data_IF_710464779344
#
_entry.id   IF_710464779344
#
_cell.length_a   1.000
_cell.length_b   1.000
_cell.length_c   1.000
_cell.angle_alpha   90.00
_cell.angle_beta   90.00
_cell.angle_gamma   90.00
#
_symmetry.space_group_name_H-M   'P 1'
#
loop_
_entity.id
_entity.type
_entity.pdbx_description
1 polymer ?
#
# COMPACT_ATOMS: atom_id res chain seq x y z
N UNK A 1 11.11 47.55 13.40
CA UNK A 1 11.36 45.95 13.22
C UNK A 1 10.79 45.35 14.90
N UNK A 2 11.53 44.96 15.43
CA UNK A 2 11.81 44.08 16.67
C UNK A 2 10.66 44.88 17.99
N UNK A 3 10.82 46.16 17.95
CA UNK A 3 10.55 46.79 18.66
C UNK A 3 8.61 47.24 18.50
N UNK A 4 8.47 47.34 17.99
CA UNK A 4 6.94 47.06 17.05
C UNK A 4 6.50 46.11 16.90
N UNK A 5 7.22 44.87 17.03
CA UNK A 5 6.63 43.56 16.82
C UNK A 5 6.47 43.05 18.74
N UNK A 6 7.32 43.84 19.36
CA UNK A 6 7.36 42.87 20.78
C UNK A 6 8.32 42.09 21.04
N UNK A 7 9.37 41.72 20.07
CA UNK A 7 9.72 40.68 19.88
C UNK A 7 11.30 41.14 20.69
N UNK A 8 11.95 39.70 20.90
CA UNK A 8 13.67 40.27 21.67
C UNK A 8 14.68 40.24 20.25
N UNK A 9 15.43 41.54 20.43
CA UNK A 9 16.38 41.27 19.62
C UNK A 9 17.02 39.90 19.22
N UNK A 10 17.14 38.63 20.26
CA UNK A 10 18.51 37.88 20.19
C UNK A 10 17.33 36.72 19.18
N UNK A 11 15.91 36.92 19.83
CA UNK A 11 14.73 35.65 18.64
C UNK A 11 14.99 36.19 17.51
N UNK A 12 14.98 37.53 17.02
CA UNK A 12 14.83 38.38 15.63
C UNK A 12 16.49 37.59 14.82
N UNK A 13 17.40 37.69 15.55
CA UNK A 13 18.39 37.25 14.70
C UNK A 13 19.06 35.45 15.07
N UNK A 14 18.43 35.09 16.06
CA UNK A 14 18.25 33.83 16.06
C UNK A 14 17.67 32.73 14.98
N UNK A 15 16.21 33.37 14.70
CA UNK A 15 15.54 33.59 13.32
C UNK A 15 16.22 33.82 11.67
N UNK A 16 16.68 34.60 12.03
CA UNK A 16 17.50 35.54 10.55
C UNK A 16 18.47 34.48 10.85
N UNK A 17 19.44 33.83 10.87
CA UNK A 17 20.73 33.48 10.84
C UNK A 17 20.20 31.79 11.28
N UNK A 18 18.84 31.53 10.53
CA UNK A 18 18.70 29.86 11.28
C UNK A 18 19.20 29.18 10.31
N UNK A 19 20.21 28.09 11.12
CA UNK A 19 21.08 27.01 10.51
C UNK A 19 20.10 25.51 10.81
N UNK A 20 19.30 24.75 9.92
CA UNK A 20 19.53 23.87 9.59
C UNK A 20 19.49 22.70 11.01
N UNK A 21 18.42 22.59 11.77
CA UNK A 21 18.55 21.68 12.97
C UNK A 21 18.82 20.27 12.38
N UNK A 22 19.58 19.71 13.56
CA UNK A 22 20.15 18.19 13.05
C UNK A 22 18.77 17.55 12.80
N UNK A 23 17.59 17.72 13.29
CA UNK A 23 16.17 16.92 13.29
C UNK A 23 15.97 17.22 11.73
N UNK A 24 15.77 18.84 11.20
CA UNK A 24 15.58 18.86 10.24
C UNK A 24 16.05 18.05 9.22
N UNK A 25 17.81 17.85 9.14
CA UNK A 25 18.47 17.22 8.32
C UNK A 25 18.02 15.70 8.01
N UNK A 26 17.83 15.23 9.35
CA UNK A 26 17.49 14.13 9.86
C UNK A 26 16.35 13.16 9.03
N UNK A 27 15.34 14.70 8.98
CA UNK A 27 14.07 14.55 8.52
C UNK A 27 14.39 13.96 7.34
N UNK A 28 14.71 15.37 6.62
CA UNK A 28 15.31 14.87 5.24
C UNK A 28 15.70 13.87 4.45
N UNK A 29 16.64 13.64 5.09
CA UNK A 29 17.36 12.02 4.86
C UNK A 29 16.39 10.80 4.93
N UNK A 30 15.24 10.88 6.15
CA UNK A 30 14.51 9.81 6.17
C UNK A 30 13.78 9.76 5.16
N UNK A 31 12.58 10.79 4.72
CA UNK A 31 12.10 11.33 4.02
C UNK A 31 12.60 10.64 2.16
N UNK A 32 13.98 10.85 1.90
CA UNK A 32 14.29 10.35 0.60
C UNK A 32 14.46 8.60 0.43
N UNK A 33 14.75 8.22 1.66
CA UNK A 33 14.93 6.87 2.44
C UNK A 33 13.13 6.17 1.99
N UNK A 34 12.13 7.05 2.56
CA UNK A 34 10.77 6.58 2.34
C UNK A 34 10.42 6.63 1.00
N UNK A 35 10.44 7.68 0.37
CA UNK A 35 10.23 7.91 -0.96
C UNK A 35 10.75 6.90 -1.97
N UNK A 36 12.28 6.50 -1.86
CA UNK A 36 12.87 5.38 -2.37
C UNK A 36 12.11 4.63 -2.19
N UNK A 37 11.35 3.15 -0.65
CA UNK A 37 10.64 2.04 -0.87
C UNK A 37 9.42 2.53 -1.41
N UNK A 38 8.95 3.78 -1.20
CA UNK A 38 7.82 3.68 -1.82
C UNK A 38 7.35 3.97 -3.21
N UNK A 39 8.41 4.24 -3.97
CA UNK A 39 8.61 3.93 -5.43
C UNK A 39 9.02 2.68 -5.68
N UNK A 40 9.86 1.96 -5.01
CA UNK A 40 10.73 0.20 -5.10
C UNK A 40 9.66 -0.36 -5.09
N UNK A 41 8.26 -0.42 -3.73
CA UNK A 41 7.48 -1.11 -3.91
C UNK A 41 6.16 -0.82 -5.13
N UNK A 42 6.07 0.43 -6.18
CA UNK A 42 5.23 0.63 -7.08
C UNK A 42 4.01 1.22 -5.97
N UNK A 43 4.71 2.51 -5.12
CA UNK A 43 3.32 2.72 -4.03
C UNK A 43 2.44 2.17 -3.30
N UNK A 44 2.60 0.81 -3.31
CA UNK A 44 1.73 -0.42 -2.71
C UNK A 44 1.96 -0.79 -1.26
N UNK A 45 3.17 -0.16 -0.83
CA UNK A 45 3.69 -0.13 0.64
C UNK A 45 3.02 0.91 1.86
N UNK A 46 1.80 0.93 2.24
CA UNK A 46 1.97 2.47 3.69
C UNK A 46 3.31 2.03 4.89
N UNK A 47 2.68 2.99 5.59
CA UNK A 47 3.71 3.14 6.92
C UNK A 47 4.49 1.73 7.29
N UNK A 48 3.68 1.27 8.32
CA UNK A 48 3.81 -0.32 8.39
C UNK A 48 4.70 -1.13 7.77
N UNK A 49 4.94 -1.31 6.39
CA UNK A 49 5.61 -2.05 5.61
C UNK A 49 6.69 -0.83 5.70
N UNK A 50 6.76 0.39 5.12
CA UNK A 50 8.04 0.66 5.11
C UNK A 50 8.61 0.79 6.53
N UNK A 51 8.09 0.75 7.39
CA UNK A 51 9.09 1.12 9.09
C UNK A 51 9.74 -0.06 8.88
N UNK A 52 9.33 -1.28 8.77
CA UNK A 52 10.01 -2.95 8.83
C UNK A 52 11.13 -2.56 8.01
N UNK A 53 10.75 -2.29 6.13
CA UNK A 53 12.08 -2.17 5.72
C UNK A 53 13.10 -1.30 6.42
N UNK A 54 12.94 0.03 6.57
CA UNK A 54 13.92 0.69 7.32
C UNK A 54 14.44 0.02 8.82
N UNK A 55 13.70 -0.58 9.45
CA UNK A 55 14.13 -1.08 10.53
C UNK A 55 15.27 -2.05 10.21
N UNK A 56 14.80 -2.72 8.93
CA UNK A 56 15.82 -3.95 8.63
C UNK A 56 17.09 -3.42 8.00
N UNK A 57 17.05 -1.91 7.83
CA UNK A 57 18.00 -0.83 6.88
C UNK A 57 19.19 -0.60 7.79
N UNK A 58 18.62 -0.60 9.04
CA UNK A 58 19.32 -0.25 10.51
C UNK A 58 18.84 1.21 10.88
N UNK A 59 17.81 1.57 10.39
CA UNK A 59 17.08 2.73 10.93
C UNK A 59 16.40 2.66 12.23
N UNK A 60 16.81 3.71 13.47
CA UNK A 60 15.90 3.76 14.64
C UNK A 60 15.04 5.10 14.44
N UNK A 61 13.62 4.40 13.88
CA UNK A 61 12.50 5.70 13.79
C UNK A 61 11.40 4.57 14.12
N UNK A 62 10.33 5.29 14.86
CA UNK A 62 9.02 5.11 15.64
C UNK A 62 7.54 4.81 13.96
N UNK A 63 6.84 3.80 13.99
CA UNK A 63 6.17 4.19 13.23
C UNK A 63 5.40 5.35 12.87
N UNK A 64 4.60 5.76 14.20
CA UNK A 64 4.41 7.16 14.24
C UNK A 64 4.83 8.56 13.43
N UNK A 65 6.76 8.56 13.46
CA UNK A 65 7.07 9.33 12.77
C UNK A 65 7.38 9.06 11.49
N UNK A 66 6.96 7.83 10.83
CA UNK A 66 7.21 7.17 9.41
C UNK A 66 5.70 7.79 8.88
N UNK A 67 4.27 7.84 9.60
CA UNK A 67 3.25 7.99 9.00
C UNK A 67 3.64 9.60 8.94
N UNK A 68 4.15 10.26 10.06
CA UNK A 68 4.04 12.08 9.94
C UNK A 68 4.77 12.12 8.62
N UNK A 69 5.96 11.68 8.50
CA UNK A 69 6.51 12.11 7.45
C UNK A 69 6.22 11.64 6.11
N UNK A 70 5.66 10.55 6.09
CA UNK A 70 4.76 10.20 4.72
C UNK A 70 3.48 11.02 4.88
N UNK A 71 2.85 11.91 5.61
CA UNK A 71 1.77 13.04 4.90
C UNK A 71 2.43 14.01 5.39
N UNK A 72 3.69 14.50 5.76
CA UNK A 72 4.58 15.72 4.92
C UNK A 72 4.82 15.03 3.70
N UNK A 73 4.95 14.48 3.22
CA UNK A 73 5.23 13.94 1.82
C UNK A 73 3.47 14.02 0.71
N UNK A 74 2.99 14.14 1.44
CA UNK A 74 1.30 13.61 0.77
C UNK A 74 1.53 12.32 0.06
N UNK A 75 2.03 11.40 0.85
CA UNK A 75 2.02 9.82 -0.15
C UNK A 75 0.83 8.78 0.99
N UNK A 76 0.71 7.89 0.30
CA UNK A 76 0.03 7.48 0.73
C UNK A 76 -0.14 5.88 -0.16
N UNK A 77 -0.27 4.76 0.76
CA UNK A 77 -0.47 3.26 -0.17
C UNK A 77 -1.26 3.19 -1.45
N UNK A 78 -1.25 3.04 -2.31
CA UNK A 78 -2.42 2.36 -3.70
C UNK A 78 -2.69 1.61 -3.02
N UNK A 79 -3.74 0.83 -2.27
CA UNK A 79 -4.59 0.31 -1.88
C UNK A 79 -4.97 -0.67 -3.29
N UNK A 80 -4.34 -2.21 -3.79
CA UNK A 80 -4.68 -2.95 -4.60
C UNK A 80 -6.22 -3.33 -4.19
N UNK A 81 -7.70 -3.13 -4.55
CA UNK A 81 -8.02 -3.72 -4.21
C UNK A 81 -7.77 -5.60 -4.42
N UNK A 82 -8.29 -6.65 -3.28
CA UNK A 82 -8.43 -7.52 -3.50
C UNK A 82 -9.44 -7.77 -4.63
N UNK A 83 -8.54 -9.01 -5.56
CA UNK A 83 -9.70 -9.20 -7.03
C UNK A 83 -10.61 -10.12 -6.03
N UNK A 84 -11.77 -9.83 -6.59
CA UNK A 84 -12.76 -10.20 -6.61
C UNK A 84 -13.60 -10.63 -7.99
N UNK A 85 -13.68 -12.28 -7.89
CA UNK A 85 -14.24 -12.97 -9.20
C UNK A 85 -15.38 -12.44 -9.18
N UNK A 86 -15.87 -11.67 -10.30
CA UNK A 86 -16.75 -11.82 -10.86
C UNK A 86 -17.63 -12.14 -12.22
N UNK A 87 -19.03 -12.75 -11.90
CA UNK A 87 -19.52 -13.26 -13.14
C UNK A 87 -19.32 -12.30 -14.74
N UNK A 88 -18.29 -12.84 -15.27
CA UNK A 88 -17.94 -11.85 -16.81
C UNK A 88 -19.71 -12.21 -17.18
N UNK A 89 -20.40 -11.27 -17.86
CA UNK A 89 -21.79 -11.50 -18.17
C UNK A 89 -21.24 -11.09 -20.07
N UNK A 90 -20.19 -11.62 -20.63
CA UNK A 90 -19.25 -12.11 -21.63
C UNK A 90 -20.04 -13.42 -21.61
N UNK A 91 -21.09 -14.05 -22.64
CA UNK A 91 -20.96 -15.00 -23.10
C UNK A 91 -19.12 -15.38 -23.73
N UNK A 92 -18.83 -16.64 -22.92
CA UNK A 92 -17.53 -16.78 -23.75
C UNK A 92 -17.81 -18.17 -24.91
N UNK A 93 -17.33 -16.76 -25.79
CA UNK A 93 -17.68 -16.91 -27.32
C UNK A 93 -16.65 -18.27 -27.43
N UNK A 94 -16.31 -19.26 -27.52
CA UNK A 94 -15.24 -20.16 -27.88
C UNK A 94 -15.00 -21.47 -27.33
N UNK A 95 -16.73 -21.60 -26.36
CA UNK A 95 -16.45 -23.40 -25.69
C UNK A 95 -18.39 -23.46 -26.10
N UNK A 96 -18.56 -24.38 -27.44
CA UNK A 96 -19.75 -24.86 -27.51
C UNK A 96 -19.86 -25.75 -26.08
N UNK A 97 -21.06 -25.67 -25.88
CA UNK A 97 -21.90 -26.71 -24.77
C UNK A 97 -22.67 -27.85 -25.01
N UNK A 98 -21.29 -28.57 -25.51
CA UNK A 98 -21.71 -29.80 -26.56
C UNK A 98 -22.58 -30.71 -25.36
N UNK A 99 -23.01 -30.75 -24.22
CA UNK A 99 -23.92 -31.49 -23.60
C UNK A 99 -24.89 -31.22 -23.58
N UNK A 100 -25.70 -29.54 -23.04
CA UNK A 100 -26.64 -29.18 -23.22
C UNK A 100 -27.81 -29.25 -22.10
N UNK A 101 -27.24 -29.91 -20.96
CA UNK A 101 -27.61 -30.49 -20.45
C UNK A 101 -28.12 -31.99 -20.56
N UNK A 102 -28.04 -33.00 -21.63
CA UNK A 102 -28.18 -33.85 -21.80
C UNK A 102 -27.44 -34.89 -20.91
N UNK A 103 -27.69 -35.65 -20.24
CA UNK A 103 -27.32 -36.24 -19.29
C UNK A 103 -27.63 -37.76 -19.62
N UNK A 104 -28.26 -38.24 -20.61
CA UNK A 104 -28.55 -39.24 -21.27
C UNK A 104 -27.54 -40.18 -21.56
N UNK A 105 -27.03 -41.26 -21.53
CA UNK A 105 -25.99 -42.57 -22.23
C UNK A 105 -26.89 -43.72 -22.35
N UNK A 106 -26.40 -44.37 -23.29
CA UNK A 106 -26.72 -45.47 -23.74
C UNK A 106 -25.44 -47.08 -23.16
N UNK A 107 -24.20 -46.30 -23.46
CA UNK A 107 -22.90 -47.82 -22.41
C UNK A 107 -21.87 -46.41 -21.03
N UNK A 108 -21.28 -47.28 -20.86
CA UNK A 108 -20.38 -46.56 -19.60
C UNK A 108 -19.14 -45.57 -20.74
N UNK A 109 -19.06 -44.28 -19.82
CA UNK A 109 -17.90 -43.76 -20.43
C UNK A 109 -18.21 -42.33 -21.78
N UNK A 110 -19.51 -42.41 -22.13
CA UNK A 110 -19.71 -41.53 -23.04
C UNK A 110 -19.88 -40.11 -22.57
N UNK A 111 -20.22 -39.88 -21.37
CA UNK A 111 -20.33 -38.29 -20.57
C UNK A 111 -19.57 -38.29 -19.31
N UNK A 112 -18.47 -37.60 -19.35
CA UNK A 112 -17.98 -37.16 -17.97
C UNK A 112 -17.99 -35.33 -17.83
N UNK A 113 -18.58 -35.91 -16.57
CA UNK A 113 -18.92 -34.65 -15.63
C UNK A 113 -18.16 -33.68 -14.73
N UNK A 114 -17.75 -33.30 -14.08
CA UNK A 114 -17.14 -33.20 -12.56
C UNK A 114 -17.82 -31.66 -12.20
N UNK A 115 -18.03 -31.44 -10.62
CA UNK A 115 -18.28 -29.69 -10.44
C UNK A 115 -17.07 -29.92 -9.22
N UNK A 116 -17.19 -28.38 -8.86
CA UNK A 116 -16.33 -28.05 -7.78
C UNK A 116 -16.80 -27.67 -6.71
N UNK A 117 -17.10 -28.41 -5.10
CA UNK A 117 -18.15 -27.85 -4.00
C UNK A 117 -17.28 -27.62 -3.76
N UNK A 118 -17.34 -25.75 -3.37
CA UNK A 118 -16.31 -24.93 -1.90
C UNK A 118 -17.03 -25.46 -0.70
N UNK A 119 -16.36 -26.20 0.08
CA UNK A 119 -16.66 -26.30 1.73
C UNK A 119 -16.25 -25.29 2.87
N UNK A 120 -17.53 -24.49 3.22
CA UNK A 120 -16.61 -23.32 4.25
C UNK A 120 -16.19 -24.27 5.33
N UNK A 121 -14.88 -23.41 5.93
CA UNK A 121 -14.83 -23.82 7.13
C UNK A 121 -14.57 -22.53 7.68
N UNK A 122 -14.87 -22.49 9.29
CA UNK A 122 -14.93 -21.16 10.11
C UNK A 122 -13.37 -21.27 10.61
N UNK A 123 -12.79 -20.28 10.27
CA UNK A 123 -11.97 -19.82 11.08
C UNK A 123 -12.24 -19.29 12.37
N UNK A 124 -11.79 -20.35 13.91
CA UNK A 124 -11.56 -19.69 15.36
C UNK A 124 -10.51 -18.83 15.33
#
# INVERSE_FOLDING_TARGET
MCRVLKLSRSSYYKHLNKVESKRSIENKRLKELIIKIYKDSKKRYGAPKIHKILISQGETISLKRVQRLMKDLEIKSIVCKKYKPHSSKTKIEGKENILKRDFSTTTINEKWVTDITYIQYLNI
#
